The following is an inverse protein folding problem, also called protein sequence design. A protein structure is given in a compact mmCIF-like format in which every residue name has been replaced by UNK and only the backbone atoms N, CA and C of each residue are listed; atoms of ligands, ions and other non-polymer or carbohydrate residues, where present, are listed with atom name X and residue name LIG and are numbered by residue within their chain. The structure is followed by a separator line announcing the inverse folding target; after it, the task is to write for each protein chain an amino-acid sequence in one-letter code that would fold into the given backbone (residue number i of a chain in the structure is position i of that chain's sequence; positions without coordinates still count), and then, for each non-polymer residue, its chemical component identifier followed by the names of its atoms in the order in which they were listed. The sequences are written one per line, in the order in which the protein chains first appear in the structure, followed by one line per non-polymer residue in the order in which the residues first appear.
data_IF_661973260325
#
_entry.id   IF_661973260325
#
_cell.length_a   1.000
_cell.length_b   1.000
_cell.length_c   1.000
_cell.angle_alpha   90.00
_cell.angle_beta   90.00
_cell.angle_gamma   90.00
#
_symmetry.space_group_name_H-M   'P 1'
#
loop_
_entity.id
_entity.type
_entity.pdbx_description
1 polymer ?
#
# COMPACT_ATOMS: atom_id res chain seq x y z
N UNK A 1 -8.63 -38.41 4.02
CA UNK A 1 -7.52 -39.61 4.65
C UNK A 1 -7.11 -39.42 3.14
N UNK A 2 -5.62 -38.62 2.97
CA UNK A 2 -4.77 -38.93 2.30
C UNK A 2 -4.00 -39.84 2.64
N UNK A 3 -4.44 -41.23 1.53
CA UNK A 3 -3.04 -42.15 1.57
C UNK A 3 -2.34 -42.53 0.17
N UNK A 4 -2.31 -41.45 -0.24
CA UNK A 4 -1.46 -41.34 -1.39
C UNK A 4 -0.06 -40.74 -0.72
N UNK A 5 1.02 -41.34 -0.52
CA UNK A 5 2.51 -41.00 -0.51
C UNK A 5 2.44 -39.64 -1.10
N UNK A 6 2.18 -38.55 -0.34
CA UNK A 6 2.18 -37.67 -1.11
C UNK A 6 3.63 -36.87 -0.51
N UNK A 7 4.99 -37.55 -1.44
CA UNK A 7 6.01 -36.82 -1.36
C UNK A 7 6.64 -35.09 -0.84
N UNK A 8 5.12 -34.72 -1.49
CA UNK A 8 5.10 -33.02 -1.54
C UNK A 8 5.85 -32.07 0.20
N UNK A 9 6.56 -31.37 -0.32
CA UNK A 9 7.38 -30.93 1.08
C UNK A 9 6.94 -29.24 1.15
N UNK A 10 7.14 -28.69 0.16
CA UNK A 10 7.01 -27.53 0.10
C UNK A 10 5.89 -26.57 -0.80
N UNK A 11 5.41 -25.58 -0.50
CA UNK A 11 4.31 -24.84 -1.98
C UNK A 11 5.14 -23.92 -2.08
N UNK A 12 5.36 -23.75 -3.44
CA UNK A 12 6.19 -22.99 -4.11
C UNK A 12 5.18 -22.03 -4.68
N UNK A 13 4.53 -20.62 -4.45
CA UNK A 13 3.89 -19.30 -5.29
C UNK A 13 4.60 -18.72 -6.24
N UNK A 14 4.21 -18.02 -7.61
CA UNK A 14 4.90 -17.65 -8.32
C UNK A 14 3.92 -16.70 -9.13
N UNK A 15 4.31 -15.19 -8.38
CA UNK A 15 3.12 -14.40 -9.00
C UNK A 15 2.83 -13.19 -8.34
N UNK A 16 1.82 -12.55 -8.56
CA UNK A 16 1.40 -11.40 -8.15
C UNK A 16 0.55 -11.66 -6.93
N UNK A 17 0.25 -10.10 -5.97
CA UNK A 17 -0.25 -10.63 -4.27
C UNK A 17 -1.30 -11.72 -4.57
N UNK A 18 -2.55 -11.43 -5.53
CA UNK A 18 -3.75 -12.79 -5.20
C UNK A 18 -3.14 -13.81 -5.53
N UNK A 19 -2.34 -14.50 -6.13
CA UNK A 19 -1.84 -15.61 -6.10
C UNK A 19 -0.78 -16.13 -5.44
N UNK A 20 -0.33 -15.34 -4.67
CA UNK A 20 0.69 -15.10 -3.36
C UNK A 20 0.27 -15.77 -2.32
N UNK A 21 -1.11 -15.17 -1.98
CA UNK A 21 -1.91 -14.72 -0.97
C UNK A 21 -2.90 -16.87 -0.91
N UNK A 22 -2.91 -16.47 -2.14
CA UNK A 22 -4.12 -18.09 -2.71
C UNK A 22 -3.28 -18.82 -1.86
N UNK A 23 -1.81 -19.13 -2.50
CA UNK A 23 -0.89 -19.90 -2.36
C UNK A 23 -0.62 -20.57 -0.66
N UNK A 24 -0.12 -18.95 0.03
CA UNK A 24 0.20 -19.12 1.23
C UNK A 24 -1.11 -19.74 2.31
N UNK A 25 -2.25 -19.41 1.73
CA UNK A 25 -2.86 -20.26 2.82
C UNK A 25 -3.54 -21.60 2.31
N UNK A 26 -3.22 -22.24 1.15
CA UNK A 26 -2.82 -23.39 0.84
C UNK A 26 -1.53 -24.21 1.58
N UNK A 27 -0.85 -23.84 1.55
CA UNK A 27 0.74 -23.82 2.28
C UNK A 27 -0.33 -24.17 4.04
N UNK A 28 -0.80 -23.14 4.69
CA UNK A 28 -1.00 -23.25 5.91
C UNK A 28 -2.38 -24.43 5.84
N UNK A 29 -3.08 -24.55 4.64
CA UNK A 29 -3.93 -25.93 4.76
C UNK A 29 -3.28 -27.22 4.84
N UNK A 30 -2.14 -26.92 3.98
CA UNK A 30 -1.29 -28.44 4.20
C UNK A 30 -0.24 -28.07 4.87
N UNK A 31 -0.32 -27.61 5.95
CA UNK A 31 0.85 -27.96 7.12
C UNK A 31 2.35 -27.79 6.05
N UNK A 32 2.67 -27.17 4.96
CA UNK A 32 3.65 -27.05 4.45
C UNK A 32 4.50 -25.78 4.70
N UNK A 33 5.38 -25.73 4.41
CA UNK A 33 6.20 -24.65 4.04
C UNK A 33 6.12 -23.72 2.81
N UNK A 34 5.90 -22.82 2.76
CA UNK A 34 5.34 -21.90 1.71
C UNK A 34 6.79 -20.76 1.15
N UNK A 35 7.01 -21.06 0.02
CA UNK A 35 7.76 -20.14 -0.30
C UNK A 35 7.05 -19.06 -1.30
N UNK A 36 8.04 -17.57 -1.58
CA UNK A 36 7.18 -16.47 -2.16
C UNK A 36 8.10 -16.60 -3.29
N UNK A 37 7.04 -16.07 -4.44
CA UNK A 37 8.28 -16.00 -5.53
C UNK A 37 7.67 -14.82 -6.53
N UNK A 38 7.45 -13.58 -5.80
CA UNK A 38 6.69 -11.94 -6.04
C UNK A 38 7.81 -12.07 -7.96
N UNK A 39 6.35 -11.99 -8.32
CA UNK A 39 6.74 -11.29 -9.71
C UNK A 39 6.42 -9.75 -10.19
N UNK A 40 5.46 -8.85 -9.41
CA UNK A 40 5.68 -7.73 -9.50
C UNK A 40 5.96 -7.08 -8.02
N UNK A 41 6.24 -6.06 -7.83
CA UNK A 41 6.47 -5.19 -6.72
C UNK A 41 5.37 -3.95 -6.70
N UNK A 42 3.90 -4.45 -6.54
CA UNK A 42 3.01 -3.63 -6.21
C UNK A 42 2.59 -3.41 -5.05
N UNK A 43 2.58 -4.39 -3.92
CA UNK A 43 2.58 -4.64 -2.56
C UNK A 43 3.70 -5.25 -1.65
N UNK A 44 3.53 -5.45 -0.57
CA UNK A 44 4.12 -6.29 0.37
C UNK A 44 3.95 -8.17 0.69
N UNK A 45 3.10 -8.29 -0.32
CA UNK A 45 2.00 -9.50 0.13
C UNK A 45 3.15 -10.82 0.22
N UNK A 46 4.09 -10.53 -0.50
CA UNK A 46 5.05 -11.59 -0.79
C UNK A 46 5.73 -12.10 0.65
N UNK A 47 5.97 -11.17 1.45
CA UNK A 47 6.37 -10.70 2.81
C UNK A 47 5.61 -11.05 3.78
N UNK A 48 4.62 -10.56 4.04
CA UNK A 48 3.40 -10.65 5.10
C UNK A 48 3.18 -12.36 5.46
N UNK A 49 2.67 -12.75 6.72
CA UNK A 49 2.01 -13.36 6.78
C UNK A 49 0.66 -13.55 6.67
N UNK A 50 -0.01 -12.93 5.92
CA UNK A 50 -1.49 -12.53 5.66
C UNK A 50 -1.48 -12.74 4.59
N UNK A 51 -2.92 -12.91 4.34
CA UNK A 51 -3.74 -13.30 2.70
C UNK A 51 -4.94 -12.80 2.60
N UNK A 52 -5.40 -11.60 2.25
CA UNK A 52 -6.01 -10.74 1.59
C UNK A 52 -7.25 -11.52 0.62
N UNK A 53 -8.78 -11.39 0.82
CA UNK A 53 -9.70 -12.18 0.13
C UNK A 53 -9.80 -11.41 -0.34
N UNK A 54 -10.56 -11.43 -2.19
CA UNK A 54 -11.28 -10.47 -2.96
C UNK A 54 -12.68 -11.20 -3.23
N UNK A 55 -13.68 -10.36 -3.46
CA UNK A 55 -14.75 -10.53 -4.52
C UNK A 55 -14.44 -11.00 -6.06
N UNK A 56 -15.69 -11.09 -6.77
CA UNK A 56 -15.54 -11.54 -8.23
C UNK A 56 -15.52 -10.01 -8.51
N UNK A 57 -15.57 -8.65 -8.03
CA UNK A 57 -15.30 -7.47 -7.84
C UNK A 57 -14.50 -6.74 -8.06
N UNK A 58 -13.39 -7.81 -7.22
CA UNK A 58 -12.08 -7.11 -6.95
C UNK A 58 -12.04 -6.34 -5.67
N UNK A 59 -13.10 -6.09 -4.69
CA UNK A 59 -13.48 -5.58 -3.54
C UNK A 59 -13.04 -6.42 -2.18
N UNK A 60 -12.13 -6.29 -1.48
CA UNK A 60 -11.37 -6.91 -0.17
C UNK A 60 -12.53 -7.41 0.80
N UNK A 61 -12.75 -8.70 1.18
CA UNK A 61 -13.81 -9.19 2.28
C UNK A 61 -13.51 -8.98 3.18
N UNK A 62 -12.30 -9.77 3.52
CA UNK A 62 -11.41 -9.76 4.72
C UNK A 62 -10.07 -10.45 4.72
N UNK A 63 -9.31 -10.40 5.80
CA UNK A 63 -7.80 -11.02 5.48
C UNK A 63 -7.50 -12.00 6.75
N UNK A 64 -7.03 -12.98 6.68
CA UNK A 64 -6.27 -14.06 7.27
C UNK A 64 -5.00 -13.65 7.84
N UNK A 65 -4.89 -13.71 9.20
CA UNK A 65 -3.09 -13.87 9.54
C UNK A 65 -2.93 -14.71 10.06
N UNK A 66 -1.90 -15.33 9.54
CA UNK A 66 -0.95 -16.91 9.93
C UNK A 66 0.04 -16.61 10.99
N UNK A 67 -0.02 -17.81 11.79
CA UNK A 67 0.73 -17.56 12.82
C UNK A 67 2.24 -17.58 12.99
N UNK A 68 2.52 -18.18 11.51
CA UNK A 68 4.28 -18.55 11.16
C UNK A 68 4.70 -17.47 9.96
N UNK A 69 5.63 -17.14 9.88
CA UNK A 69 6.05 -16.22 8.69
C UNK A 69 6.12 -17.37 7.44
N UNK A 70 6.23 -16.69 6.37
CA UNK A 70 6.36 -17.30 4.87
C UNK A 70 8.50 -18.13 5.18
N UNK A 71 8.13 -18.86 4.62
CA UNK A 71 9.62 -19.94 4.97
C UNK A 71 10.42 -19.46 4.28
N UNK A 72 10.33 -18.43 2.76
CA UNK A 72 11.58 -18.11 2.08
C UNK A 72 10.62 -16.80 1.22
N UNK A 73 11.15 -15.73 0.77
CA UNK A 73 10.78 -15.13 0.22
C UNK A 73 11.89 -14.96 -0.68
N UNK A 74 11.47 -15.58 -2.22
CA UNK A 74 12.71 -15.27 -3.06
C UNK A 74 12.12 -14.17 -4.20
N UNK A 75 13.16 -13.33 -4.63
CA UNK A 75 12.81 -11.89 -5.34
C UNK A 75 14.04 -12.25 -5.75
N UNK A 76 13.53 -12.27 -7.50
CA UNK A 76 14.89 -12.13 -8.76
C UNK A 76 14.16 -10.63 -9.37
N UNK A 77 14.51 -9.47 -9.28
CA UNK A 77 14.89 -8.46 -9.63
C UNK A 77 13.94 -8.51 -11.45
N UNK A 78 15.19 -8.92 -12.06
CA UNK A 78 14.51 -9.44 -14.08
C UNK A 78 13.35 -9.65 -14.11
N UNK A 79 12.53 -10.43 -13.44
CA UNK A 79 11.27 -10.61 -13.52
C UNK A 79 10.73 -9.17 -13.03
N UNK A 80 10.81 -9.06 -12.05
CA UNK A 80 9.91 -7.63 -11.60
C UNK A 80 10.31 -6.28 -12.89
N UNK A 81 11.34 -6.11 -13.09
CA UNK A 81 12.05 -5.31 -14.20
C UNK A 81 11.02 -5.49 -15.67
N UNK A 82 10.75 -6.74 -15.61
CA UNK A 82 9.83 -7.02 -17.25
C UNK A 82 8.35 -6.96 -16.78
N UNK A 83 7.88 -6.42 -15.63
CA UNK A 83 6.60 -6.48 -15.60
C UNK A 83 6.05 -5.20 -15.94
N UNK A 84 4.65 -5.10 -15.89
CA UNK A 84 3.99 -3.55 -16.23
C UNK A 84 4.41 -2.35 -15.34
N UNK A 85 4.76 -1.40 -15.63
CA UNK A 85 5.41 -0.48 -14.97
C UNK A 85 4.39 -0.01 -13.86
N UNK A 86 3.10 0.14 -14.08
CA UNK A 86 2.06 0.12 -13.27
C UNK A 86 1.71 -0.28 -11.65
N UNK A 87 2.33 -1.75 -11.71
CA UNK A 87 2.75 -2.20 -10.72
C UNK A 87 4.09 -2.12 -9.89
N UNK A 88 4.75 -1.55 -10.21
CA UNK A 88 6.18 -1.14 -9.58
C UNK A 88 5.35 0.64 -8.92
N UNK A 89 4.71 1.20 -9.17
CA UNK A 89 4.29 2.65 -9.75
C UNK A 89 3.15 2.66 -8.45
N UNK A 90 2.13 1.91 -8.45
CA UNK A 90 1.12 1.23 -7.16
C UNK A 90 2.13 0.99 -6.00
N UNK A 91 3.06 -0.37 -6.03
CA UNK A 91 3.67 -0.52 -4.90
C UNK A 91 4.37 0.85 -4.20
N UNK A 92 5.05 1.48 -4.95
CA UNK A 92 5.37 3.19 -4.60
C UNK A 92 4.85 4.11 -3.96
N UNK A 93 3.37 3.43 -4.15
CA UNK A 93 2.13 4.42 -3.96
C UNK A 93 1.65 3.88 -2.14
N UNK A 94 1.51 3.10 -2.34
CA UNK A 94 0.97 1.65 -1.17
C UNK A 94 2.30 2.02 -0.02
N UNK A 95 3.30 1.86 -0.48
CA UNK A 95 4.61 1.76 0.53
C UNK A 95 4.64 3.20 0.86
N UNK A 96 4.62 4.14 0.39
CA UNK A 96 5.19 5.35 0.64
C UNK A 96 4.06 5.89 1.82
N UNK A 97 2.61 4.84 1.72
CA UNK A 97 1.91 5.63 2.95
C UNK A 97 1.74 4.96 4.31
N UNK A 98 2.57 3.80 4.51
CA UNK A 98 3.23 3.23 5.38
C UNK A 98 4.20 4.14 6.68
N UNK A 99 4.51 5.16 5.88
CA UNK A 99 5.43 6.18 6.97
C UNK A 99 4.46 6.91 7.47
N UNK A 100 3.62 7.86 6.46
CA UNK A 100 2.66 9.07 7.02
C UNK A 100 1.48 8.16 7.51
N UNK A 101 1.19 7.26 7.72
CA UNK A 101 -0.24 6.41 8.74
C UNK A 101 1.00 6.19 9.70
N UNK A 102 1.84 5.55 9.75
CA UNK A 102 2.64 5.18 10.88
C UNK A 102 2.66 6.70 12.23
N UNK A 103 3.23 7.41 11.53
CA UNK A 103 3.49 8.79 12.29
C UNK A 103 2.40 9.18 13.15
N UNK A 104 0.96 9.03 12.84
CA UNK A 104 -0.46 9.81 13.26
C UNK A 104 -0.68 8.70 13.82
N UNK A 105 -0.27 7.07 13.52
CA UNK A 105 -0.73 5.90 15.02
C UNK A 105 0.16 5.81 16.14
N UNK A 106 1.23 6.28 15.90
CA UNK A 106 2.20 6.37 16.90
C UNK A 106 3.24 7.58 17.11
N UNK A 107 2.00 8.83 17.70
CA UNK A 107 2.48 10.00 17.65
C UNK A 107 3.99 10.30 18.95
N UNK A 108 4.06 9.07 20.01
CA UNK A 108 5.23 9.45 20.60
C UNK A 108 5.57 7.67 20.79
N UNK A 109 6.26 7.55 19.68
CA UNK A 109 7.22 6.48 19.24
C UNK A 109 7.94 5.92 20.58
N UNK A 110 9.00 6.97 21.06
CA UNK A 110 9.75 6.72 22.28
C UNK A 110 9.31 5.63 23.39
N UNK A 111 7.67 6.04 23.52
CA UNK A 111 6.94 5.03 24.87
C UNK A 111 6.48 4.00 24.17
N UNK A 112 6.91 3.52 23.18
CA UNK A 112 6.22 2.56 22.49
C UNK A 112 7.55 0.91 22.99
N UNK A 113 6.73 -0.14 22.31
CA UNK A 113 7.39 -1.00 22.14
C UNK A 113 8.89 -1.15 21.69
N UNK A 114 10.45 -1.78 21.70
CA UNK A 114 11.14 -1.68 20.70
C UNK A 114 10.58 -1.80 19.38
N UNK A 115 9.97 -3.50 19.26
CA UNK A 115 10.23 -3.63 18.10
C UNK A 115 9.00 -2.65 17.14
N UNK A 116 8.04 -1.94 18.25
CA UNK A 116 7.56 -1.03 16.97
C UNK A 116 8.38 0.42 16.54
N UNK A 117 8.90 0.88 17.59
CA UNK A 117 10.04 1.81 17.22
C UNK A 117 10.90 1.19 15.88
N UNK A 118 11.17 -0.29 16.09
CA UNK A 118 12.22 -0.53 14.74
C UNK A 118 11.06 -0.39 13.50
N UNK A 119 9.91 -0.68 13.49
CA UNK A 119 8.81 -0.64 12.57
C UNK A 119 8.49 0.70 12.07
N UNK A 120 8.67 1.35 12.71
CA UNK A 120 8.76 2.70 12.53
C UNK A 120 9.87 3.62 11.62
N UNK A 121 10.93 2.86 12.42
CA UNK A 121 12.03 3.86 11.81
C UNK A 121 12.25 2.94 10.44
N UNK A 122 11.52 2.03 10.04
CA UNK A 122 12.02 0.87 9.17
C UNK A 122 10.96 1.46 7.91
N UNK A 123 9.47 1.98 8.44
CA UNK A 123 8.49 3.50 7.46
C UNK A 123 9.46 4.25 7.27
N UNK A 124 10.43 5.13 8.16
CA UNK A 124 11.23 6.22 7.66
C UNK A 124 12.30 5.50 6.96
N UNK A 125 12.92 4.50 6.91
CA UNK A 125 13.61 4.49 6.11
C UNK A 125 13.28 4.23 4.48
N UNK A 126 12.47 2.86 4.13
CA UNK A 126 11.61 2.91 2.96
C UNK A 126 11.08 4.06 2.49
N UNK A 127 10.65 4.71 3.22
CA UNK A 127 9.80 6.39 2.61
C UNK A 127 10.77 7.11 2.46
N UNK A 128 12.12 7.27 2.73
CA UNK A 128 13.46 8.24 2.23
C UNK A 128 13.85 7.31 0.53
N UNK A 129 14.07 5.85 0.87
CA UNK A 129 14.29 5.26 -0.30
C UNK A 129 13.54 5.59 -1.29
N UNK A 130 11.77 5.60 -1.08
CA UNK A 130 11.32 5.78 -2.29
C UNK A 130 11.01 7.17 -2.52
N UNK A 131 11.24 8.09 -1.74
CA UNK A 131 11.07 9.87 -2.29
C UNK A 131 12.30 10.25 -3.26
N UNK A 132 13.49 9.56 -2.66
CA UNK A 132 15.01 9.65 -3.58
C UNK A 132 15.42 8.77 -5.03
N UNK A 133 14.65 7.48 -4.63
CA UNK A 133 14.92 6.65 -6.00
C UNK A 133 13.66 6.03 -6.86
N UNK A 134 12.86 6.66 -6.79
CA UNK A 134 11.35 6.33 -7.45
C UNK A 134 11.90 6.23 -8.37
N UNK A 135 11.67 7.77 -9.19
CA UNK A 135 11.63 8.17 -10.49
C UNK A 135 12.89 8.05 -11.11
N UNK A 136 14.17 7.71 -10.49
CA UNK A 136 15.59 6.59 -11.18
C UNK A 136 14.62 5.19 -11.76
N UNK A 137 14.44 4.62 -10.72
CA UNK A 137 13.71 3.28 -10.70
C UNK A 137 12.68 2.73 -11.82
N UNK A 138 11.64 3.91 -11.96
CA UNK A 138 11.22 3.94 -13.22
C UNK A 138 11.75 4.30 -14.62
N UNK A 139 12.57 4.87 -14.65
CA UNK A 139 13.16 5.14 -15.72
C UNK A 139 14.16 4.23 -16.09
N UNK A 140 14.50 3.35 -14.87
CA UNK A 140 15.64 2.29 -14.74
C UNK A 140 14.60 1.14 -15.75
N UNK A 141 13.37 0.77 -15.09
CA UNK A 141 12.52 -0.05 -15.35
C UNK A 141 11.69 0.22 -16.90
N UNK A 142 11.93 1.48 -17.39
CA UNK A 142 11.60 1.78 -18.92
C UNK A 142 12.45 1.45 -20.02
N UNK A 143 13.94 1.33 -19.52
CA UNK A 143 14.79 1.67 -20.05
C UNK A 143 15.36 -0.15 -20.05
N UNK A 144 14.53 -1.21 -19.12
CA UNK A 144 15.01 -2.29 -19.06
C UNK A 144 16.74 -2.63 -18.34
N UNK A 145 17.14 -1.32 -17.87
CA UNK A 145 18.04 -1.68 -16.96
C UNK A 145 18.39 -2.20 -15.31
N UNK A 146 18.48 -3.07 -15.39
CA UNK A 146 18.80 -3.44 -13.61
C UNK A 146 19.88 -2.66 -13.17
N UNK A 147 19.56 -1.74 -11.84
CA UNK A 147 20.36 -0.53 -11.56
C UNK A 147 19.87 -0.92 -9.98
N UNK A 148 21.07 -0.76 -8.88
CA UNK A 148 20.65 -0.33 -7.71
C UNK A 148 19.51 0.34 -6.87
N UNK A 149 18.96 1.35 -7.86
CA UNK A 149 18.03 2.39 -7.32
C UNK A 149 17.01 1.61 -7.67
N UNK A 150 16.44 0.69 -8.60
CA UNK A 150 15.78 -0.39 -8.86
C UNK A 150 15.49 -0.96 -7.67
N UNK A 151 16.71 -2.07 -7.57
CA UNK A 151 16.64 -3.21 -6.90
C UNK A 151 16.06 -2.27 -5.24
N UNK A 152 16.67 -1.15 -4.99
CA UNK A 152 16.83 -0.44 -3.71
C UNK A 152 14.76 -0.09 -3.83
N UNK A 153 13.96 0.10 -4.51
CA UNK A 153 12.81 0.38 -4.29
C UNK A 153 12.11 -1.04 -3.99
N UNK A 154 12.48 -1.93 -5.31
CA UNK A 154 11.60 -3.18 -5.24
C UNK A 154 12.56 -3.86 -3.66
N UNK A 155 13.18 -3.83 -3.09
CA UNK A 155 13.61 -4.33 -1.65
C UNK A 155 12.77 -3.22 -0.82
N UNK A 156 12.25 -1.79 -1.20
CA UNK A 156 11.76 -1.58 -0.22
C UNK A 156 10.51 -1.87 0.35
N UNK A 157 9.65 -1.84 -1.18
CA UNK A 157 8.48 -2.28 -1.35
C UNK A 157 7.65 -3.92 -0.71
N UNK A 158 8.91 -4.83 -1.02
CA UNK A 158 8.39 -6.10 -0.29
C UNK A 158 9.19 -6.35 0.90
N UNK A 159 10.04 -6.60 1.08
CA UNK A 159 10.82 -6.70 2.31
C UNK A 159 10.55 -5.28 3.18
N UNK A 160 10.93 -4.12 2.90
CA UNK A 160 10.52 -2.92 4.01
C UNK A 160 9.52 -3.05 4.14
N UNK A 161 8.10 -3.01 3.49
CA UNK A 161 6.83 -2.58 3.82
C UNK A 161 6.93 -3.36 4.74
N UNK A 162 7.16 -5.15 3.93
CA UNK A 162 6.49 -5.99 5.17
C UNK A 162 7.11 -6.07 6.83
N UNK A 163 8.23 -5.82 6.56
CA UNK A 163 8.83 -5.37 7.72
C UNK A 163 7.84 -4.08 8.87
N UNK A 164 7.84 -3.61 8.37
CA UNK A 164 6.91 -1.91 8.98
C UNK A 164 5.69 -2.94 9.80
N UNK A 165 4.61 -3.62 8.52
CA UNK A 165 3.83 -4.24 9.56
C UNK A 165 3.82 -4.98 10.38
N UNK A 166 5.07 -5.94 10.25
CA UNK A 166 5.19 -7.01 11.05
C UNK A 166 5.85 -7.01 12.04
N UNK A 167 6.73 -5.84 12.01
CA UNK A 167 7.72 -5.52 13.17
C UNK A 167 6.02 -4.37 14.38
N UNK A 168 5.60 -3.42 13.57
CA UNK A 168 4.68 -2.62 14.14
C UNK A 168 3.58 -2.94 14.23
N UNK A 169 2.89 -4.08 14.06
CA UNK A 169 1.43 -3.88 14.37
C UNK A 169 0.61 -3.01 13.93
N UNK A 170 0.03 -2.86 14.79
CA UNK A 170 -1.33 -2.00 14.69
C UNK A 170 -0.94 -0.38 14.54
N UNK A 171 0.25 -0.29 15.07
CA UNK A 171 1.11 0.92 15.40
C UNK A 171 1.11 1.77 14.09
N UNK A 172 1.46 0.75 12.82
CA UNK A 172 2.08 0.75 11.66
C UNK A 172 0.93 0.55 10.46
N UNK A 173 -0.24 0.06 10.75
CA UNK A 173 -1.23 -0.28 9.49
C UNK A 173 -1.61 0.66 8.77
N UNK A 174 -3.08 1.11 8.78
CA UNK A 174 -3.77 1.96 7.84
C UNK A 174 -4.07 3.27 8.67
N UNK A 175 -4.21 4.00 8.46
CA UNK A 175 -5.14 5.27 8.84
C UNK A 175 -6.29 6.24 7.67
N UNK A 176 -6.06 7.48 7.79
CA UNK A 176 -6.59 7.73 6.31
C UNK A 176 -6.20 7.81 4.86
N UNK A 177 -4.90 7.59 4.23
CA UNK A 177 -5.12 7.17 3.42
C UNK A 177 -5.60 6.04 2.70
N UNK A 178 -5.65 4.63 3.56
CA UNK A 178 -6.33 3.60 3.10
C UNK A 178 -7.92 3.60 3.33
N UNK A 179 -8.36 4.75 3.96
CA UNK A 179 -9.95 4.94 4.32
C UNK A 179 -10.14 5.89 3.16
N UNK A 180 -9.38 6.42 2.54
CA UNK A 180 -9.65 7.22 1.40
C UNK A 180 -9.76 6.50 0.02
N UNK A 181 -8.91 5.50 -0.20
CA UNK A 181 -8.87 4.69 -0.85
C UNK A 181 -10.21 3.25 -0.78
N UNK A 182 -10.57 3.01 0.15
CA UNK A 182 -11.85 2.32 0.43
C UNK A 182 -13.07 3.28 -0.15
N UNK A 183 -13.10 4.89 0.07
CA UNK A 183 -14.00 5.66 -0.17
C UNK A 183 -13.81 5.81 -1.96
N UNK A 184 -12.76 5.55 -2.47
CA UNK A 184 -12.81 5.73 -4.18
C UNK A 184 -13.37 4.58 -4.76
N UNK A 185 -13.09 2.96 -4.29
CA UNK A 185 -13.66 2.14 -4.44
C UNK A 185 -15.02 1.72 -4.77
N UNK A 186 -16.11 2.64 -4.13
CA UNK A 186 -17.42 3.13 -4.18
C UNK A 186 -17.51 3.60 -5.66
N UNK A 187 -16.96 4.02 -6.67
CA UNK A 187 -16.64 4.67 -7.54
C UNK A 187 -16.66 3.71 -8.86
N UNK A 188 -17.14 3.35 -9.57
CA UNK A 188 -16.77 2.28 -11.10
C UNK A 188 -15.99 2.76 -11.63
N UNK A 189 -15.61 3.67 -11.80
CA UNK A 189 -14.44 4.50 -13.13
C UNK A 189 -12.92 4.08 -12.09
N UNK A 190 -13.01 4.23 -11.05
CA UNK A 190 -12.07 4.04 -10.31
C UNK A 190 -11.16 2.47 -10.05
N UNK A 191 -11.83 1.34 -10.23
CA UNK A 191 -12.12 0.18 -10.45
C UNK A 191 -10.44 -0.38 -11.25
N UNK A 192 -10.48 0.59 -12.43
CA UNK A 192 -8.91 0.29 -13.18
C UNK A 192 -7.90 0.62 -12.53
N UNK A 193 -7.71 1.78 -11.66
CA UNK A 193 -6.45 1.83 -10.70
C UNK A 193 -6.21 0.72 -10.06
N UNK A 194 -5.13 0.69 -9.58
CA UNK A 194 -4.47 -0.20 -8.66
C UNK A 194 -4.43 0.29 -7.17
N UNK A 195 -4.34 -0.92 -6.62
CA UNK A 195 -4.31 -0.28 -5.27
C UNK A 195 -3.46 0.48 -4.08
N UNK A 196 -2.63 0.96 -4.48
CA UNK A 196 -1.12 1.57 -4.53
C UNK A 196 -1.62 3.18 -4.69
N UNK A 197 -2.08 2.68 -6.22
CA UNK A 197 -2.17 4.39 -6.00
C UNK A 197 -3.42 5.18 -5.99
N UNK A 198 -4.44 4.50 -5.44
CA UNK A 198 -5.56 5.18 -4.93
C UNK A 198 -4.87 5.75 -3.19
N UNK A 199 -3.98 4.65 -2.78
CA UNK A 199 -3.72 4.66 -1.85
C UNK A 199 -2.73 6.25 -2.14
N UNK A 200 -1.86 6.15 -2.77
CA UNK A 200 -1.17 7.43 -3.09
C UNK A 200 -2.06 8.72 -3.07
N UNK A 201 -3.23 9.04 -3.48
CA UNK A 201 -3.67 10.04 -3.74
C UNK A 201 -4.77 10.38 -1.90
N UNK A 202 -4.75 8.76 -1.36
CA UNK A 202 -4.99 9.03 -0.05
C UNK A 202 -3.97 9.94 0.70
N UNK A 203 -2.74 9.95 0.76
CA UNK A 203 -1.77 10.31 1.49
C UNK A 203 -1.90 11.89 1.27
N UNK A 204 -2.06 12.17 0.18
CA UNK A 204 -2.52 13.81 0.04
C UNK A 204 -4.04 14.46 0.81
N UNK A 205 -4.66 13.44 0.78
CA UNK A 205 -6.07 13.77 1.57
C UNK A 205 -5.82 13.66 3.31
N UNK A 206 -5.38 12.53 3.30
CA UNK A 206 -5.13 12.75 4.26
C UNK A 206 -3.63 13.52 5.04
N UNK A 207 -2.86 14.37 4.52
CA UNK A 207 -1.55 15.50 4.53
C UNK A 207 -2.65 17.04 4.93
N UNK A 208 -3.83 17.02 3.85
CA UNK A 208 -4.62 18.01 4.00
C UNK A 208 -5.67 17.97 4.83
N UNK A 209 -5.84 16.95 5.65
CA UNK A 209 -6.41 16.89 6.68
C UNK A 209 -5.93 17.27 8.23
N UNK A 210 -4.76 17.02 8.00
CA UNK A 210 -3.78 17.10 9.48
C UNK A 210 -2.74 18.60 9.23
N UNK A 211 -3.59 19.34 7.95
CA UNK A 211 -3.03 20.74 7.66
C UNK A 211 -1.63 20.99 7.68
N UNK A 212 -0.63 19.65 7.31
CA UNK A 212 0.92 19.56 6.67
C UNK A 212 1.02 19.87 5.27
N UNK A 213 0.62 21.13 5.13
CA UNK A 213 0.94 21.63 3.79
C UNK A 213 2.23 21.58 3.24
N UNK A 214 3.22 21.67 3.87
CA UNK A 214 4.42 21.00 4.26
C UNK A 214 4.57 19.67 2.97
N UNK A 215 4.11 18.85 3.67
CA UNK A 215 4.14 17.24 3.50
C UNK A 215 3.48 17.14 1.93
N UNK A 216 2.29 17.80 2.17
CA UNK A 216 1.72 18.46 1.00
C UNK A 216 2.20 18.86 -0.01
N UNK A 217 3.28 19.52 -0.33
CA UNK A 217 3.75 20.35 -1.47
C UNK A 217 5.53 19.22 -1.74
N UNK A 218 5.79 18.54 -0.87
CA UNK A 218 6.58 17.93 -0.79
C UNK A 218 6.16 16.20 -1.75
N UNK A 219 4.79 15.81 -1.50
CA UNK A 219 4.56 14.61 -2.10
C UNK A 219 4.08 15.14 -3.49
N UNK A 220 3.23 16.61 -3.52
CA UNK A 220 2.49 16.97 -4.66
C UNK A 220 3.84 16.66 -5.77
N UNK A 221 4.80 17.41 -4.97
CA UNK A 221 5.97 17.69 -6.63
C UNK A 221 7.06 16.10 -6.53
N UNK A 222 6.63 15.32 -6.28
CA UNK A 222 7.13 14.08 -6.02
C UNK A 222 6.33 12.99 -6.90
N UNK A 223 5.13 13.15 -6.73
CA UNK A 223 4.23 12.44 -7.70
C UNK A 223 3.83 12.79 -8.61
N UNK A 224 4.09 14.39 -9.37
CA UNK A 224 4.32 14.59 -10.38
C UNK A 224 5.20 14.37 -11.38
N UNK A 225 6.38 14.11 -10.66
CA UNK A 225 7.70 13.26 -11.08
C UNK A 225 7.24 11.63 -11.36
N UNK A 226 7.08 10.94 -10.40
CA UNK A 226 6.39 9.69 -10.69
C UNK A 226 5.32 9.11 -11.23
N UNK A 227 4.06 10.44 -11.53
CA UNK A 227 2.97 10.02 -12.26
C UNK A 227 2.19 9.65 -11.20
N UNK A 228 2.29 9.56 -10.15
CA UNK A 228 0.95 9.06 -9.23
C UNK A 228 0.38 10.40 -9.33
N UNK A 229 -1.23 9.84 -9.37
CA UNK A 229 -2.31 10.82 -9.12
C UNK A 229 -2.52 11.94 -7.90
N UNK A 230 -2.03 13.36 -8.81
CA UNK A 230 -2.43 14.25 -7.26
C UNK A 230 -3.73 14.86 -7.45
N UNK A 231 -4.53 14.72 -8.61
CA UNK A 231 -5.74 15.29 -8.55
C UNK A 231 -6.97 13.94 -8.63
N UNK A 232 -8.46 14.24 -8.20
CA UNK A 232 -9.27 13.20 -8.36
C UNK A 232 -9.18 12.98 -9.72
N UNK A 233 -9.31 14.17 -11.27
CA UNK A 233 -9.94 14.14 -11.80
C UNK A 233 -8.38 12.60 -12.83
N UNK A 234 -7.22 12.82 -12.33
CA UNK A 234 -6.28 11.43 -12.41
C UNK A 234 -6.62 10.24 -12.41
N UNK A 235 -7.99 10.34 -11.24
CA UNK A 235 -8.50 9.00 -11.25
C UNK A 235 -10.09 8.71 -11.63
N UNK A 236 -10.04 9.51 -12.67
CA UNK A 236 -11.68 9.63 -13.28
C UNK A 236 -12.56 10.26 -12.47
N UNK A 237 -12.52 10.55 -11.74
CA UNK A 237 -13.58 11.14 -10.71
C UNK A 237 -13.60 12.80 -10.60
N UNK A 238 -14.74 13.25 -11.05
CA UNK A 238 -15.15 14.60 -11.12
C UNK A 238 -15.46 15.19 -9.95
N UNK A 239 -14.68 15.93 -9.10
CA UNK A 239 -14.92 16.49 -7.53
C UNK A 239 -15.97 17.65 -7.97
N UNK A 240 -16.93 18.21 -9.07
CA UNK A 240 -17.88 18.73 -9.15
C UNK A 240 -19.24 17.58 -8.87
N UNK A 241 -19.35 16.22 -9.34
CA UNK A 241 -20.20 15.53 -8.88
C UNK A 241 -20.20 15.26 -7.66
N UNK A 242 -21.19 15.85 -7.11
CA UNK A 242 -21.62 15.81 -5.89
C UNK A 242 -22.04 14.33 -5.44
N UNK A 243 -22.77 14.23 -5.97
CA UNK A 243 -23.12 12.36 -5.75
C UNK A 243 -22.35 11.37 -5.58
N UNK A 244 -21.53 11.24 -6.44
CA UNK A 244 -19.95 10.34 -6.19
C UNK A 244 -19.15 11.05 -4.96
N UNK A 245 -19.27 12.24 -5.20
CA UNK A 245 -18.37 13.13 -3.76
C UNK A 245 -19.07 12.41 -2.23
N UNK A 246 -20.65 12.58 -2.27
CA UNK A 246 -20.90 12.42 -1.35
C UNK A 246 -21.39 10.77 -0.59
N UNK A 247 -21.41 10.29 -1.84
CA UNK A 247 -21.22 8.73 -2.28
C UNK A 247 -19.70 8.06 -0.91
N UNK A 248 -18.54 8.98 -1.45
CA UNK A 248 -17.16 8.51 -1.63
C UNK A 248 -17.24 9.03 -0.19
N UNK A 249 -17.39 10.32 0.51
CA UNK A 249 -16.79 10.91 1.42
C UNK A 249 -17.95 9.49 2.39
N UNK A 250 -18.97 9.39 2.38
CA UNK A 250 -20.15 8.14 3.31
C UNK A 250 -19.45 7.07 3.57
N UNK A 251 -18.58 6.74 2.67
CA UNK A 251 -17.91 5.24 2.68
C UNK A 251 -16.68 5.51 3.69
N UNK A 252 -16.20 6.52 2.52
CA UNK A 252 -14.56 7.12 3.66
C UNK A 252 -14.98 6.94 5.36
N UNK A 253 -15.77 8.03 6.02
CA UNK A 253 -16.40 7.84 6.83
C UNK A 253 -17.19 7.02 7.88
N UNK A 254 -17.05 5.57 7.18
CA UNK A 254 -18.02 3.96 7.74
C UNK A 254 -17.19 4.25 9.21
N UNK A 255 -17.97 3.98 9.93
CA UNK A 255 -17.54 3.20 11.91
C UNK A 255 -15.95 2.53 11.80
N UNK A 256 -16.34 1.62 10.69
CA UNK A 256 -15.41 0.93 10.62
C UNK A 256 -13.89 1.26 9.87
N UNK A 257 -13.65 2.38 9.40
CA UNK A 257 -12.79 2.84 8.48
C UNK A 257 -11.43 3.40 9.17
N UNK A 258 -10.58 3.26 8.97
CA UNK A 258 -8.92 3.53 9.82
C UNK A 258 -9.07 5.22 9.91
N UNK A 259 -9.84 6.07 9.34
CA UNK A 259 -9.90 7.63 9.46
C UNK A 259 -10.13 7.94 10.69
N UNK A 260 -10.45 7.39 11.34
CA UNK A 260 -10.89 7.98 12.84
C UNK A 260 -9.83 7.61 13.96
N UNK A 261 -8.91 7.03 13.61
CA UNK A 261 -7.45 7.43 14.76
C UNK A 261 -6.90 8.17 14.20
N UNK A 262 -7.53 9.01 12.97
CA UNK A 262 -6.77 10.79 13.26
C UNK A 262 -7.23 11.78 14.19
N UNK A 263 -5.69 12.45 14.70
CA UNK A 263 -6.70 13.10 15.78
C UNK A 263 -6.87 14.68 15.30
N UNK A 264 -7.99 14.52 14.56
CA UNK A 264 -9.23 15.36 13.98
C UNK A 264 -10.70 15.48 14.36
N UNK A 265 -11.31 16.67 14.15
CA UNK A 265 -12.84 16.67 13.41
C UNK A 265 -12.82 16.25 12.44
N UNK A 266 -13.71 15.17 12.56
CA UNK A 266 -14.01 14.20 11.12
C UNK A 266 -15.61 13.95 10.83
N UNK A 267 -16.39 15.32 9.86
CA UNK A 267 -17.09 15.39 9.34
C UNK A 267 -17.20 15.24 7.70
N UNK A 268 -18.30 15.23 7.03
CA UNK A 268 -18.36 14.89 5.81
C UNK A 268 -17.84 16.31 5.09
N UNK A 269 -17.99 17.26 5.55
CA UNK A 269 -17.70 18.73 5.40
C UNK A 269 -15.98 19.19 5.77
N UNK A 270 -15.51 18.62 6.57
CA UNK A 270 -14.18 18.80 6.89
C UNK A 270 -13.15 17.78 6.07
N UNK A 271 -13.65 16.79 6.03
CA UNK A 271 -13.00 15.47 4.76
C UNK A 271 -13.32 16.46 3.17
N UNK A 272 -14.40 16.61 2.69
CA UNK A 272 -14.66 17.64 1.62
C UNK A 272 -14.14 18.83 1.40
N UNK A 273 -13.72 19.30 2.44
CA UNK A 273 -12.43 20.68 2.55
C UNK A 273 -11.22 20.09 2.28
N UNK A 274 -10.90 18.81 2.32
CA UNK A 274 -9.63 18.60 2.26
C UNK A 274 -9.07 18.01 0.97
N UNK A 275 -10.70 17.55 0.48
CA UNK A 275 -10.33 16.74 -0.83
C UNK A 275 -10.20 18.10 -1.84
N UNK A 276 -11.46 19.26 -1.62
CA UNK A 276 -10.72 20.37 -2.27
C UNK A 276 -9.41 21.32 -2.02
N UNK A 277 -9.34 20.69 -1.03
CA UNK A 277 -7.73 21.83 -0.69
C UNK A 277 -6.29 20.94 -1.56
N UNK A 278 -6.30 19.36 -1.79
CA UNK A 278 -6.02 18.60 -2.43
C UNK A 278 -5.96 18.92 -3.82
N UNK A 279 -7.05 19.64 -4.53
CA UNK A 279 -7.41 19.51 -6.08
C UNK A 279 -7.02 20.92 -6.38
N UNK A 280 -6.87 22.07 -5.69
CA UNK A 280 -6.66 23.42 -5.22
C UNK A 280 -5.10 23.84 -5.27
N UNK A 281 -4.20 22.59 -5.15
CA UNK A 281 -2.84 22.73 -4.23
C UNK A 281 -2.32 22.72 -5.56
N UNK A 282 -1.62 23.63 -5.16
CA UNK A 282 0.06 24.35 -6.16
C UNK A 282 1.26 23.98 -5.88
N UNK A 283 1.67 22.79 -6.07
CA UNK A 283 3.04 22.81 -5.73
C UNK A 283 4.35 23.75 -6.06
#
# INVERSE_FOLDING_TARGET
AAESGDDRSVVIGVGGGALLDTAKALARRLGLPFVAVPTIAATCAAWTPLSVWYNDAGQALHYEIFDDANFMVLVEPEIILNAPQEYLLAGIGDTLAKWYEAVVLAPQPETLPLTVRLGINNAQAIRDVLLNSSEQALADQQNQQLTQSFCDVVDAIIAGGGMVGGLGDRFTRVAAAHAVHNGLTVLPQTEKFLHGTKVAYGILVQSALLGQDDVLAQLTGAYQRFHLPTTLAELEVDINNQVEIDKMIAHTLRPVESIHYLPVTLTPDTLRAAFEKVESFKA
#
